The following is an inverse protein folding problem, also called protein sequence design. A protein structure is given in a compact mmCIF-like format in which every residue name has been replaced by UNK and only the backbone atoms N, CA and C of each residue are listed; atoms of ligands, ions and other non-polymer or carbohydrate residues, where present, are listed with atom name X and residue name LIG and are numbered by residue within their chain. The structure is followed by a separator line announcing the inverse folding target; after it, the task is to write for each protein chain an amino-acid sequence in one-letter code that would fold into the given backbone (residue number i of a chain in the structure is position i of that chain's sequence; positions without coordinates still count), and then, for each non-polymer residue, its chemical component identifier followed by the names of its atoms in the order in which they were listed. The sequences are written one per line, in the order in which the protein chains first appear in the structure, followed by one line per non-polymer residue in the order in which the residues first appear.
data_IF_352210636728
#
_entry.id   IF_352210636728
#
_cell.length_a   1.000
_cell.length_b   1.000
_cell.length_c   1.000
_cell.angle_alpha   90.00
_cell.angle_beta   90.00
_cell.angle_gamma   90.00
#
_symmetry.space_group_name_H-M   'P 1'
#
loop_
_entity.id
_entity.type
_entity.pdbx_description
1 polymer ?
#
# COMPACT_ATOMS: atom_id res chain seq x y z
N UNK A 1 17.95 41.43 -15.59
CA UNK A 1 18.42 40.30 -14.21
C UNK A 1 17.30 39.98 -13.93
N UNK A 2 17.12 38.69 -14.29
CA UNK A 2 15.93 37.70 -13.70
C UNK A 2 16.58 36.48 -13.65
N UNK A 3 17.53 35.98 -12.80
CA UNK A 3 17.71 34.17 -13.05
C UNK A 3 16.75 34.08 -12.14
N UNK A 4 15.95 33.22 -12.44
CA UNK A 4 15.18 32.11 -11.20
C UNK A 4 15.87 30.63 -11.51
N UNK A 5 16.53 30.75 -10.11
CA UNK A 5 17.07 29.43 -9.76
C UNK A 5 15.71 27.87 -10.49
N UNK A 6 16.10 27.59 -11.37
CA UNK A 6 16.48 25.91 -11.75
C UNK A 6 17.56 25.53 -10.35
N UNK A 7 17.00 25.05 -9.42
CA UNK A 7 18.24 24.68 -8.73
C UNK A 7 16.88 23.19 -7.56
N UNK A 8 16.06 23.06 -7.41
CA UNK A 8 14.95 22.26 -6.60
C UNK A 8 15.13 20.91 -7.69
N UNK A 9 15.06 20.63 -8.92
CA UNK A 9 14.83 19.50 -9.67
C UNK A 9 15.87 18.35 -10.09
N UNK A 10 17.06 18.33 -8.99
CA UNK A 10 18.48 17.80 -9.97
C UNK A 10 18.68 17.57 -7.87
N UNK A 11 18.04 17.51 -6.65
CA UNK A 11 18.36 17.05 -6.07
C UNK A 11 17.67 15.23 -5.75
N UNK A 12 16.75 15.24 -6.53
CA UNK A 12 15.89 13.34 -6.54
C UNK A 12 16.23 12.69 -7.80
N UNK A 13 17.03 13.21 -9.13
CA UNK A 13 17.36 12.47 -9.91
C UNK A 13 18.45 11.27 -9.74
N UNK A 14 19.74 11.90 -8.97
CA UNK A 14 20.50 10.97 -8.94
C UNK A 14 20.63 10.02 -7.54
N UNK A 15 19.33 10.22 -6.44
CA UNK A 15 18.92 8.77 -5.69
C UNK A 15 18.10 8.05 -6.39
N UNK A 16 17.11 9.03 -7.15
CA UNK A 16 16.37 7.81 -8.26
C UNK A 16 17.50 6.55 -9.03
N UNK A 17 18.20 7.22 -9.73
CA UNK A 17 19.48 6.71 -10.59
C UNK A 17 20.06 5.40 -10.10
N UNK A 18 20.42 5.56 -8.83
CA UNK A 18 20.91 4.80 -7.86
C UNK A 18 20.71 3.86 -7.41
N UNK A 19 18.64 4.13 -7.01
CA UNK A 19 17.75 2.94 -6.53
C UNK A 19 17.92 2.47 -8.43
N UNK A 20 17.33 2.68 -8.85
CA UNK A 20 17.13 1.88 -10.09
C UNK A 20 18.33 1.16 -11.08
N UNK A 21 19.65 1.80 -10.53
CA UNK A 21 20.70 0.90 -11.47
C UNK A 21 21.07 0.06 -9.91
N UNK A 22 20.73 0.32 -8.70
CA UNK A 22 20.79 -0.86 -8.15
C UNK A 22 20.55 -2.13 -7.95
N UNK A 23 18.40 -2.01 -8.12
CA UNK A 23 17.36 -2.61 -8.98
C UNK A 23 17.79 -3.25 -10.26
N UNK A 24 18.60 -2.61 -11.46
CA UNK A 24 18.61 -3.03 -12.42
C UNK A 24 19.87 -4.39 -12.33
N UNK A 25 20.74 -4.48 -11.32
CA UNK A 25 21.59 -5.34 -11.07
C UNK A 25 20.98 -6.92 -10.98
N UNK A 26 19.93 -6.38 -10.59
CA UNK A 26 19.13 -7.63 -9.45
C UNK A 26 17.80 -8.28 -10.11
N UNK A 27 17.10 -7.33 -10.53
CA UNK A 27 15.40 -7.98 -11.30
C UNK A 27 15.14 -7.96 -13.02
N UNK A 28 15.00 -8.99 -13.40
CA UNK A 28 14.44 -8.60 -14.68
C UNK A 28 13.11 -8.31 -14.78
N UNK A 29 12.94 -6.59 -15.44
CA UNK A 29 11.68 -6.11 -16.29
C UNK A 29 10.27 -7.16 -16.40
N UNK A 30 10.03 -7.71 -15.36
CA UNK A 30 8.26 -8.54 -15.62
C UNK A 30 7.20 -7.31 -16.26
N UNK A 31 6.52 -7.10 -16.86
CA UNK A 31 5.01 -7.29 -17.20
C UNK A 31 4.52 -7.50 -16.03
N UNK A 32 3.09 -7.48 -15.14
CA UNK A 32 2.51 -8.11 -14.06
C UNK A 32 2.38 -9.24 -14.83
N UNK A 33 2.37 -10.54 -14.54
CA UNK A 33 1.78 -11.34 -14.48
C UNK A 33 0.74 -11.84 -13.40
N UNK A 34 -0.33 -12.59 -14.52
CA UNK A 34 -1.44 -12.93 -13.11
C UNK A 34 -1.18 -14.32 -12.98
N UNK A 35 -1.21 -14.89 -12.04
CA UNK A 35 -0.91 -16.76 -11.75
C UNK A 35 -2.39 -17.45 -11.61
N UNK A 36 -2.50 -18.11 -12.14
CA UNK A 36 -3.90 -19.55 -12.06
C UNK A 36 -3.34 -20.62 -11.41
N UNK A 37 -4.02 -20.74 -10.41
CA UNK A 37 -3.75 -22.23 -10.29
C UNK A 37 -5.69 -22.69 -9.13
N UNK A 38 -5.74 -24.05 -9.30
CA UNK A 38 -6.70 -24.67 -9.02
C UNK A 38 -6.03 -25.33 -7.46
N UNK A 39 -6.84 -25.49 -6.08
CA UNK A 39 -6.49 -25.93 -5.06
C UNK A 39 -7.01 -27.50 -5.27
N UNK A 40 -6.67 -28.45 -4.11
CA UNK A 40 -7.45 -29.81 -4.27
C UNK A 40 -8.67 -30.25 -4.33
N UNK A 41 -9.20 -28.72 -3.42
CA UNK A 41 -11.07 -28.73 -3.14
C UNK A 41 -11.52 -28.50 -4.76
N UNK A 42 -10.50 -27.89 -5.82
CA UNK A 42 -11.33 -27.49 -6.86
C UNK A 42 -11.56 -26.18 -7.28
N UNK A 43 -11.05 -25.64 -5.81
CA UNK A 43 -11.12 -23.56 -5.80
C UNK A 43 -10.33 -23.34 -6.73
N UNK A 44 -10.48 -22.32 -7.52
CA UNK A 44 -9.93 -21.35 -8.71
C UNK A 44 -9.27 -20.43 -7.60
N UNK A 45 -7.75 -19.82 -7.91
CA UNK A 45 -7.27 -18.96 -7.20
C UNK A 45 -6.54 -17.86 -8.29
N UNK A 46 -6.69 -16.66 -8.45
CA UNK A 46 -5.35 -15.63 -8.87
C UNK A 46 -4.17 -14.99 -8.12
N UNK A 47 -3.26 -14.86 -8.19
CA UNK A 47 -2.47 -14.14 -7.75
C UNK A 47 -1.50 -13.36 -8.99
N UNK A 48 -1.02 -11.90 -8.61
CA UNK A 48 -0.18 -11.23 -9.22
C UNK A 48 1.24 -11.58 -9.19
N UNK A 49 1.43 -12.26 -7.97
CA UNK A 49 2.87 -12.45 -7.61
C UNK A 49 2.88 -14.20 -7.46
N UNK A 50 4.17 -14.90 -8.04
CA UNK A 50 4.50 -16.28 -8.34
C UNK A 50 4.73 -16.59 -6.79
N UNK A 51 5.12 -15.52 -6.06
CA UNK A 51 5.38 -15.86 -4.60
C UNK A 51 3.80 -16.32 -3.33
N UNK A 52 2.89 -15.68 -3.70
CA UNK A 52 1.61 -16.13 -3.17
C UNK A 52 0.67 -17.68 -3.46
N UNK A 53 1.59 -18.32 -4.47
CA UNK A 53 1.24 -19.78 -4.72
C UNK A 53 1.98 -20.53 -4.27
N UNK A 54 0.70 -21.30 -3.23
CA UNK A 54 1.81 -22.88 -2.43
C UNK A 54 2.54 -23.75 -3.31
N UNK A 55 3.53 -23.34 -2.26
CA UNK A 55 4.91 -24.03 -2.94
C UNK A 55 4.41 -25.72 -3.97
N UNK A 56 4.04 -26.35 -3.55
CA UNK A 56 3.41 -27.72 -3.62
C UNK A 56 2.62 -27.71 -5.00
N UNK A 57 2.48 -26.31 -5.67
CA UNK A 57 1.49 -25.95 -6.95
C UNK A 57 2.14 -25.45 -7.97
N UNK A 58 3.48 -24.86 -7.87
CA UNK A 58 4.47 -23.89 -8.23
C UNK A 58 4.41 -24.30 -9.89
N UNK A 59 4.99 -25.59 -9.82
CA UNK A 59 5.13 -26.35 -10.97
C UNK A 59 3.92 -26.60 -12.21
N UNK A 60 3.05 -26.65 -11.43
CA UNK A 60 1.39 -26.32 -12.06
C UNK A 60 0.87 -25.59 -12.29
N UNK A 61 0.93 -24.20 -11.82
CA UNK A 61 0.39 -22.81 -12.11
C UNK A 61 0.88 -22.46 -13.47
N UNK A 62 -0.22 -22.29 -14.07
CA UNK A 62 0.02 -21.19 -15.43
C UNK A 62 -0.01 -19.88 -14.94
N UNK A 63 0.71 -18.99 -16.11
CA UNK A 63 0.67 -17.85 -16.00
C UNK A 63 -0.78 -17.68 -17.01
N UNK A 64 -1.70 -16.55 -16.28
CA UNK A 64 -2.74 -16.38 -16.44
C UNK A 64 -2.86 -15.35 -18.00
N UNK A 65 -2.98 -15.75 -18.96
CA UNK A 65 -3.75 -14.46 -19.95
C UNK A 65 -4.66 -14.13 -20.43
N UNK A 66 -5.15 -13.05 -20.05
CA UNK A 66 -6.96 -12.97 -20.54
C UNK A 66 -7.00 -13.10 -22.10
N UNK A 67 -8.06 -13.98 -22.27
CA UNK A 67 -8.52 -13.81 -23.43
C UNK A 67 -9.89 -12.75 -23.54
N UNK A 68 -9.31 -11.93 -24.22
CA UNK A 68 -10.57 -10.90 -24.23
C UNK A 68 -11.87 -11.37 -24.68
N UNK A 69 -11.26 -12.66 -25.71
CA UNK A 69 -13.11 -12.75 -26.19
C UNK A 69 -13.78 -13.15 -25.54
N UNK A 70 -13.81 -13.82 -24.24
CA UNK A 70 -14.79 -14.65 -23.13
C UNK A 70 -14.92 -13.60 -21.97
N UNK A 71 -15.66 -12.19 -22.36
CA UNK A 71 -16.06 -11.49 -21.11
C UNK A 71 -17.33 -12.13 -21.43
N UNK A 72 -18.27 -13.26 -20.74
CA UNK A 72 -19.76 -13.29 -21.12
C UNK A 72 -20.21 -12.72 -19.37
N UNK A 73 -20.32 -11.31 -19.74
CA UNK A 73 -21.47 -10.32 -18.33
C UNK A 73 -22.67 -11.62 -18.53
N UNK A 74 -22.84 -12.38 -17.40
CA UNK A 74 -23.88 -12.83 -16.87
C UNK A 74 -25.10 -11.61 -16.36
N UNK A 75 -25.80 -11.45 -17.20
CA UNK A 75 -27.01 -10.66 -16.53
C UNK A 75 -27.49 -11.23 -15.29
N UNK A 76 -27.51 -10.48 -13.72
CA UNK A 76 -28.15 -10.60 -12.79
C UNK A 76 -29.16 -11.23 -13.06
N UNK A 77 -29.31 -12.73 -12.17
CA UNK A 77 -30.61 -13.12 -12.17
C UNK A 77 -31.50 -12.50 -11.28
N UNK A 78 -32.68 -12.85 -11.74
CA UNK A 78 -34.02 -11.97 -11.13
C UNK A 78 -34.28 -11.93 -9.64
N UNK A 79 -34.49 -10.92 -9.31
CA UNK A 79 -35.24 -10.99 -7.91
C UNK A 79 -35.54 -11.83 -7.05
N UNK A 80 -34.91 -12.63 -6.15
CA UNK A 80 -35.38 -13.53 -5.32
C UNK A 80 -36.55 -12.74 -4.70
N UNK A 81 -38.05 -13.63 -4.26
CA UNK A 81 -38.99 -13.07 -4.00
C UNK A 81 -39.07 -12.72 -2.50
N UNK A 82 -39.50 -12.02 -1.76
CA UNK A 82 -39.53 -10.85 -0.22
C UNK A 82 -40.75 -12.55 0.21
N UNK A 83 -39.50 -13.40 1.07
CA UNK A 83 -40.38 -14.11 2.30
C UNK A 83 -39.62 -14.75 2.96
N UNK A 84 -38.67 -14.05 3.62
CA UNK A 84 -38.09 -14.37 4.96
C UNK A 84 -38.15 -13.49 6.26
N UNK A 85 -38.85 -13.88 7.42
CA UNK A 85 -39.30 -13.82 8.56
C UNK A 85 -38.63 -12.27 8.97
N UNK A 86 -39.80 -11.74 9.48
CA UNK A 86 -39.42 -10.42 10.57
C UNK A 86 -39.16 -11.06 11.68
N UNK A 87 -38.02 -10.70 12.11
CA UNK A 87 -37.50 -10.92 13.28
C UNK A 87 -35.95 -10.63 13.98
N UNK A 88 -35.92 -8.94 14.83
CA UNK A 88 -35.30 -8.64 15.57
C UNK A 88 -33.72 -8.47 15.33
N UNK A 89 -33.48 -8.87 14.49
CA UNK A 89 -31.41 -8.03 14.31
C UNK A 89 -30.94 -7.23 13.66
N UNK A 90 -32.57 -6.18 12.94
CA UNK A 90 -31.55 -5.10 12.57
C UNK A 90 -31.64 -3.71 13.33
N UNK A 91 -31.79 -3.84 14.54
CA UNK A 91 -30.97 -2.94 15.41
C UNK A 91 -29.58 -3.37 16.28
N UNK A 92 -29.36 -5.02 15.90
CA UNK A 92 -28.14 -4.76 16.37
C UNK A 92 -26.87 -4.33 15.08
N UNK A 93 -27.44 -4.43 13.72
CA UNK A 93 -26.42 -4.49 12.60
C UNK A 93 -26.50 -2.86 12.68
N UNK A 94 -27.12 -2.12 13.37
CA UNK A 94 -27.09 -0.15 13.17
C UNK A 94 -25.60 0.42 13.57
N UNK A 95 -24.96 -0.73 14.84
CA UNK A 95 -24.05 0.08 15.67
C UNK A 95 -22.92 0.28 15.17
N UNK A 96 -22.49 -0.90 13.76
CA UNK A 96 -21.21 -1.07 13.38
C UNK A 96 -21.11 -1.05 11.62
N UNK A 97 -22.56 0.14 11.49
CA UNK A 97 -22.49 0.50 9.76
C UNK A 97 -22.46 1.92 9.87
N UNK A 98 -21.57 2.31 8.94
CA UNK A 98 -21.06 4.10 8.41
C UNK A 98 -21.93 4.04 7.28
N UNK A 99 -22.17 5.58 7.32
CA UNK A 99 -22.83 6.17 6.09
C UNK A 99 -21.83 7.22 5.72
N UNK A 100 -21.08 6.97 5.01
CA UNK A 100 -19.90 7.97 4.71
C UNK A 100 -20.13 9.15 3.28
N UNK A 101 -20.06 10.05 3.21
CA UNK A 101 -20.00 10.52 1.76
C UNK A 101 -19.07 10.72 1.42
N UNK A 102 -19.59 10.74 -0.11
CA UNK A 102 -18.78 11.08 -1.13
C UNK A 102 -18.92 11.56 -2.79
N UNK A 103 -17.90 12.49 -2.78
CA UNK A 103 -17.83 12.87 -4.52
C UNK A 103 -17.79 11.78 -5.33
N UNK A 104 -18.77 11.81 -6.32
CA UNK A 104 -18.58 11.05 -7.38
C UNK A 104 -17.83 11.00 -8.49
N UNK A 105 -16.94 12.03 -8.64
CA UNK A 105 -16.69 12.77 -10.11
C UNK A 105 -15.15 13.02 -9.93
N UNK A 106 -14.59 12.61 -11.18
CA UNK A 106 -13.16 13.68 -11.31
C UNK A 106 -13.53 13.88 -12.85
N UNK A 107 -13.60 14.84 -13.18
CA UNK A 107 -14.07 14.90 -14.76
C UNK A 107 -15.08 14.22 -15.42
N UNK A 108 -14.74 12.72 -16.15
CA UNK A 108 -16.10 12.46 -16.55
C UNK A 108 -15.99 10.68 -16.24
N UNK A 109 -14.96 10.54 -14.97
CA UNK A 109 -14.56 9.48 -14.71
C UNK A 109 -15.63 9.61 -13.64
N UNK A 110 -16.88 7.99 -13.06
CA UNK A 110 -17.21 8.07 -11.78
C UNK A 110 -15.94 7.46 -10.81
N UNK A 111 -15.87 8.12 -9.70
CA UNK A 111 -15.12 7.64 -8.45
C UNK A 111 -15.71 7.72 -6.94
N UNK A 112 -15.18 7.03 -6.00
CA UNK A 112 -15.60 7.06 -4.76
C UNK A 112 -14.64 7.58 -3.99
N UNK A 113 -14.41 9.66 -3.82
CA UNK A 113 -13.92 10.05 -2.95
C UNK A 113 -13.85 10.50 -2.20
N UNK A 114 -13.85 9.84 -1.07
CA UNK A 114 -14.25 10.38 0.48
C UNK A 114 -13.34 11.46 1.42
N UNK A 115 -13.53 12.01 2.38
CA UNK A 115 -12.69 12.97 3.14
C UNK A 115 -12.27 11.96 4.17
N UNK A 116 -10.70 11.81 4.68
CA UNK A 116 -9.95 11.46 5.16
C UNK A 116 -9.03 12.45 6.12
N UNK A 117 -9.54 11.90 7.28
CA UNK A 117 -8.66 13.01 8.49
C UNK A 117 -7.18 12.23 9.22
N UNK A 118 -6.30 12.79 8.32
CA UNK A 118 -4.89 12.17 8.76
C UNK A 118 -4.29 12.82 10.31
N UNK A 119 -3.80 11.81 11.02
CA UNK A 119 -3.48 12.49 12.36
C UNK A 119 -3.92 12.98 13.13
N UNK A 120 -5.45 13.40 13.27
CA UNK A 120 -6.71 14.20 13.66
C UNK A 120 -6.12 15.53 13.07
N UNK A 121 -5.68 15.91 12.22
CA UNK A 121 -4.92 17.21 11.79
C UNK A 121 -5.32 18.01 10.27
N UNK A 122 -5.03 17.14 9.51
CA UNK A 122 -5.29 16.85 7.97
C UNK A 122 -6.42 16.41 7.65
N UNK A 123 -7.06 16.98 6.68
CA UNK A 123 -8.41 16.78 6.08
C UNK A 123 -8.31 16.63 4.73
N UNK A 124 -7.51 15.84 3.87
CA UNK A 124 -7.75 15.34 2.49
C UNK A 124 -9.09 14.40 1.76
N UNK A 125 -9.10 15.16 0.14
CA UNK A 125 -9.82 14.27 -0.14
C UNK A 125 -8.87 12.66 -0.93
N UNK A 126 -9.92 11.59 -0.77
CA UNK A 126 -9.25 10.44 -1.05
C UNK A 126 -9.80 9.66 -1.62
N UNK A 127 -9.27 8.73 -2.50
CA UNK A 127 -10.08 7.81 -3.38
C UNK A 127 -10.13 6.41 -3.21
N UNK A 128 -11.39 6.08 -2.86
CA UNK A 128 -11.13 4.60 -2.68
C UNK A 128 -10.86 3.53 -3.67
N UNK A 129 -10.04 2.76 -3.91
CA UNK A 129 -9.57 2.02 -4.50
C UNK A 129 -9.18 0.63 -3.93
N UNK A 130 -9.85 -0.59 -4.19
CA UNK A 130 -9.72 -1.91 -4.11
C UNK A 130 -9.35 -2.46 -5.04
N UNK A 131 -8.51 -2.04 -5.98
CA UNK A 131 -7.50 -2.51 -6.67
C UNK A 131 -6.26 -2.18 -6.01
N UNK A 132 -6.25 -1.42 -5.25
CA UNK A 132 -4.27 -0.81 -4.19
C UNK A 132 -4.49 -2.32 -3.18
N UNK A 133 -3.08 -2.53 -2.82
CA UNK A 133 -2.72 -3.42 -1.47
C UNK A 133 -3.05 -2.55 -0.92
N UNK A 134 -2.90 -1.14 -0.59
CA UNK A 134 -2.95 -0.34 0.18
C UNK A 134 -3.04 1.25 0.51
N UNK A 135 -2.49 1.81 1.60
CA UNK A 135 -2.95 3.48 1.07
C UNK A 135 -1.57 4.03 0.47
N UNK A 136 -2.09 5.24 -0.45
CA UNK A 136 -1.21 5.83 -1.59
C UNK A 136 -1.62 7.07 -1.26
N UNK A 137 -1.09 7.87 -0.99
CA UNK A 137 -0.61 9.20 -0.80
C UNK A 137 0.34 10.34 -2.01
N UNK A 138 0.16 11.04 -2.05
CA UNK A 138 0.52 12.33 -3.20
C UNK A 138 1.71 13.51 -2.13
N UNK A 139 2.52 13.71 -2.47
CA UNK A 139 3.72 13.88 -1.94
C UNK A 139 3.55 15.71 -1.37
N UNK A 140 2.25 16.24 -1.77
CA UNK A 140 1.97 17.40 -1.37
C UNK A 140 0.53 17.22 0.18
N UNK A 141 0.59 16.38 -0.71
CA UNK A 141 -0.22 15.97 1.10
C UNK A 141 0.73 15.07 2.00
N UNK A 142 1.50 14.56 2.10
CA UNK A 142 3.05 14.18 2.59
C UNK A 142 3.73 15.11 3.56
N UNK A 143 3.47 16.37 2.63
CA UNK A 143 4.07 17.62 3.02
C UNK A 143 3.03 18.32 3.82
N UNK A 144 2.11 18.44 4.06
CA UNK A 144 0.70 19.19 4.85
C UNK A 144 1.00 18.29 5.89
N UNK A 145 1.20 16.84 6.26
CA UNK A 145 0.88 16.13 7.18
C UNK A 145 2.75 16.18 7.80
N UNK A 146 3.45 17.04 7.24
CA UNK A 146 4.93 17.09 7.85
C UNK A 146 5.24 15.60 8.11
N UNK A 147 5.39 14.65 6.82
CA UNK A 147 6.12 13.24 6.86
C UNK A 147 7.20 13.75 6.01
N UNK A 148 7.90 14.78 5.89
CA UNK A 148 9.21 15.10 5.69
C UNK A 148 10.32 15.54 6.80
N UNK A 149 11.28 15.03 7.17
CA UNK A 149 12.36 15.12 8.56
C UNK A 149 12.77 16.26 8.07
N UNK A 150 13.82 16.91 8.62
CA UNK A 150 14.31 18.33 8.51
C UNK A 150 15.31 17.98 7.22
N UNK A 151 15.67 17.16 7.01
CA UNK A 151 16.60 16.56 5.64
C UNK A 151 15.91 15.88 4.47
N UNK A 152 14.44 15.70 4.41
CA UNK A 152 14.00 15.36 3.39
C UNK A 152 14.08 13.96 3.42
N UNK A 153 14.64 13.65 3.93
CA UNK A 153 14.76 11.82 4.50
C UNK A 153 13.53 10.67 3.93
N UNK A 154 13.35 9.89 2.72
CA UNK A 154 12.63 8.85 3.12
C UNK A 154 12.82 7.15 2.67
N UNK A 155 12.65 6.33 3.26
CA UNK A 155 12.60 4.71 2.79
C UNK A 155 12.02 4.69 1.58
N UNK A 156 13.49 4.66 0.20
CA UNK A 156 12.81 4.95 -1.51
C UNK A 156 12.61 3.35 -1.53
N UNK A 157 11.48 3.20 -1.85
CA UNK A 157 11.04 1.84 -2.42
C UNK A 157 10.63 1.38 -4.06
N UNK A 158 10.34 0.32 -4.56
CA UNK A 158 9.80 0.17 -5.83
C UNK A 158 8.40 -0.43 -5.42
N UNK A 159 7.21 0.28 -6.04
CA UNK A 159 5.98 -0.32 -6.29
C UNK A 159 5.33 -0.79 -7.75
N UNK A 160 4.80 -1.73 -7.52
CA UNK A 160 4.20 -2.13 -8.43
C UNK A 160 2.77 -1.76 -9.00
N UNK A 161 1.81 -1.77 -9.84
CA UNK A 161 0.66 -2.09 -9.96
C UNK A 161 0.38 -2.24 -11.61
N UNK A 162 -0.97 -1.88 -11.99
CA UNK A 162 -0.87 -2.14 -13.71
C UNK A 162 -0.57 -1.18 -14.56
N UNK A 163 0.20 0.06 -14.16
CA UNK A 163 0.59 1.33 -14.73
C UNK A 163 2.43 0.51 -14.66
N UNK A 164 2.32 -0.36 -14.24
CA UNK A 164 4.15 -0.68 -14.14
C UNK A 164 4.85 -0.94 -12.81
N UNK A 165 5.97 -0.48 -12.91
CA UNK A 165 6.90 -0.45 -11.33
C UNK A 165 7.41 1.40 -11.25
N UNK A 166 6.88 1.66 -10.41
CA UNK A 166 7.50 3.05 -10.17
C UNK A 166 8.04 3.27 -8.25
N UNK A 167 8.93 4.21 -8.48
CA UNK A 167 9.68 4.51 -7.63
C UNK A 167 8.69 5.00 -6.02
N UNK A 168 8.88 4.67 -5.17
CA UNK A 168 7.68 5.64 -4.03
C UNK A 168 8.64 5.74 -2.57
N UNK A 169 8.09 6.61 -1.84
CA UNK A 169 9.20 6.55 -0.40
C UNK A 169 7.80 5.74 0.52
N UNK A 170 8.31 5.00 1.42
CA UNK A 170 7.88 3.97 2.33
C UNK A 170 7.59 4.89 4.07
N UNK A 171 6.78 5.13 4.47
CA UNK A 171 6.21 5.97 5.76
C UNK A 171 5.02 4.98 6.05
N UNK A 172 4.93 5.44 7.30
CA UNK A 172 3.87 5.41 8.71
C UNK A 172 2.77 6.19 9.05
N UNK A 173 1.82 6.30 8.44
CA UNK A 173 0.96 7.54 8.76
C UNK A 173 -0.31 6.78 10.45
N UNK A 174 0.51 7.65 11.73
CA UNK A 174 0.11 7.35 12.86
C UNK A 174 -1.89 6.66 12.94
N UNK A 175 -2.53 7.94 12.38
CA UNK A 175 -4.10 7.69 12.78
C UNK A 175 -4.42 8.16 11.43
N UNK A 176 -5.37 7.39 10.83
CA UNK A 176 -6.61 7.76 9.98
C UNK A 176 -7.81 7.51 10.29
N UNK A 177 -8.95 8.74 9.95
CA UNK A 177 -10.14 8.50 10.54
C UNK A 177 -11.25 9.17 9.38
N UNK A 178 -12.19 8.24 9.14
CA UNK A 178 -13.30 8.36 7.99
C UNK A 178 -14.59 8.32 8.87
N UNK A 179 -14.98 9.94 8.96
CA UNK A 179 -16.37 9.83 9.85
C UNK A 179 -16.25 9.19 11.44
N UNK A 180 -16.59 8.00 11.95
CA UNK A 180 -16.35 7.51 13.15
C UNK A 180 -15.32 6.76 13.24
N UNK A 181 -15.19 5.74 12.17
CA UNK A 181 -14.35 4.42 11.69
C UNK A 181 -12.51 5.30 11.79
N UNK A 182 -11.83 4.60 12.39
CA UNK A 182 -10.75 5.08 13.22
C UNK A 182 -9.26 3.91 13.08
N UNK A 183 -8.73 4.23 12.67
CA UNK A 183 -7.38 3.37 11.81
C UNK A 183 -6.37 3.82 13.08
N UNK A 184 -5.38 3.15 12.94
CA UNK A 184 -4.12 3.16 13.92
C UNK A 184 -2.65 2.77 13.10
N UNK A 185 -1.23 3.01 12.65
CA UNK A 185 -0.70 2.47 12.02
C UNK A 185 -0.87 1.90 11.02
N UNK A 186 -0.66 3.13 9.70
CA UNK A 186 -1.25 2.82 8.51
C UNK A 186 0.36 2.65 7.89
N UNK A 187 0.92 1.29 6.71
CA UNK A 187 1.92 2.00 6.22
C UNK A 187 1.68 2.61 4.82
N UNK A 188 2.02 3.34 4.54
CA UNK A 188 1.81 4.11 3.47
C UNK A 188 2.61 4.02 2.48
N UNK A 189 2.78 4.73 1.28
CA UNK A 189 3.38 5.16 0.15
C UNK A 189 3.22 6.37 -0.17
N UNK A 190 4.22 7.14 -0.03
CA UNK A 190 4.24 8.67 -1.08
C UNK A 190 4.59 8.35 -2.37
N UNK A 191 4.00 9.12 -3.51
CA UNK A 191 4.01 9.00 -4.87
C UNK A 191 4.65 10.54 -5.16
N UNK A 192 4.81 10.72 -6.21
CA UNK A 192 5.55 12.26 -6.71
C UNK A 192 4.24 12.62 -7.78
N UNK A 193 3.02 11.70 -7.84
CA UNK A 193 2.05 11.79 -8.78
C UNK A 193 1.18 12.93 -8.11
N UNK A 194 0.37 13.61 -9.07
CA UNK A 194 -0.38 14.36 -9.16
C UNK A 194 -2.08 14.03 -9.25
N UNK A 195 -2.81 14.32 -8.63
CA UNK A 195 -4.22 14.03 -9.13
C UNK A 195 -4.87 15.42 -8.69
N UNK A 196 -6.06 15.62 -9.50
CA UNK A 196 -6.41 17.08 -9.50
C UNK A 196 -7.49 16.80 -8.48
N UNK A 197 -8.29 15.69 -8.69
CA UNK A 197 -9.88 15.44 -7.94
C UNK A 197 -9.76 14.93 -5.85
N UNK A 198 -8.48 14.16 -6.21
CA UNK A 198 -8.01 13.82 -4.53
C UNK A 198 -6.55 13.49 -4.58
N UNK A 199 -5.79 13.56 -3.25
CA UNK A 199 -4.64 13.14 -2.64
C UNK A 199 -4.05 12.28 -2.53
N UNK A 200 -4.47 10.86 -2.55
CA UNK A 200 -4.27 9.80 -2.51
C UNK A 200 -5.14 8.49 -3.05
N UNK A 201 -5.11 7.96 -2.55
CA UNK A 201 -6.38 6.39 -2.46
C UNK A 201 -5.83 5.87 -1.16
N UNK A 202 -6.89 4.69 -1.17
CA UNK A 202 -7.28 3.98 0.32
C UNK A 202 -7.18 2.25 -0.41
N UNK A 203 -6.60 1.82 -0.12
CA UNK A 203 -6.54 -0.32 -0.42
C UNK A 203 -7.27 -1.02 0.43
N UNK A 204 -6.97 -2.07 0.32
CA UNK A 204 -7.60 -3.40 1.00
C UNK A 204 -6.69 -3.50 1.72
N UNK A 205 -5.75 -2.56 2.74
CA UNK A 205 -5.07 -2.52 3.98
C UNK A 205 -5.90 -2.16 4.80
N UNK A 206 -6.83 -1.33 4.18
CA UNK A 206 -7.62 -0.90 5.38
C UNK A 206 -9.24 -1.43 4.94
N UNK A 207 -9.49 -1.24 3.72
CA UNK A 207 -11.07 -1.77 3.17
C UNK A 207 -11.54 -2.69 3.32
N UNK A 208 -10.27 -4.28 3.62
CA UNK A 208 -10.52 -5.39 3.90
C UNK A 208 -11.38 -5.39 5.32
N UNK A 209 -11.44 -4.42 6.31
CA UNK A 209 -11.72 -4.71 7.77
C UNK A 209 -13.49 -4.08 7.33
N UNK A 210 -14.34 -4.12 6.29
CA UNK A 210 -15.61 -3.58 5.88
C UNK A 210 -16.35 -4.28 4.88
N UNK A 211 -17.31 -4.67 4.90
CA UNK A 211 -18.38 -5.02 3.66
C UNK A 211 -18.58 -3.37 3.40
N UNK A 212 -18.44 -3.13 1.71
CA UNK A 212 -18.63 -1.87 1.24
C UNK A 212 -19.98 -1.81 0.12
N UNK A 213 -20.72 -1.17 0.85
CA UNK A 213 -21.78 -1.03 -0.43
C UNK A 213 -21.24 0.80 -0.69
N UNK A 214 -21.77 0.82 -2.18
CA UNK A 214 -21.25 1.82 -3.37
C UNK A 214 -23.31 2.20 -3.38
N UNK A 215 -23.64 3.18 -2.32
CA UNK A 215 -25.09 3.69 -2.95
C UNK A 215 -25.41 5.09 -3.86
N UNK A 216 -24.97 4.86 -5.06
CA UNK A 216 -24.83 6.09 -6.02
C UNK A 216 -25.71 6.98 -6.12
N UNK A 217 -27.65 6.25 -5.76
CA UNK A 217 -28.80 7.26 -5.42
C UNK A 217 -28.11 8.60 -4.84
N UNK A 218 -27.82 7.90 -3.38
CA UNK A 218 -27.48 8.87 -2.43
C UNK A 218 -25.97 9.55 -1.94
N UNK A 219 -25.01 9.02 -2.94
CA UNK A 219 -24.24 9.50 -2.56
C UNK A 219 -23.25 8.78 -1.58
N UNK A 220 -23.93 8.00 -0.74
CA UNK A 220 -23.01 7.90 0.16
C UNK A 220 -22.37 6.19 -0.27
N UNK A 221 -21.26 5.74 0.83
CA UNK A 221 -20.33 4.81 0.96
C UNK A 221 -20.90 4.35 2.19
N UNK A 222 -21.19 2.76 2.23
CA UNK A 222 -21.83 2.26 3.80
C UNK A 222 -20.95 1.32 3.76
N UNK A 223 -20.41 1.07 5.04
CA UNK A 223 -19.14 0.50 5.33
C UNK A 223 -19.95 0.27 6.83
N UNK A 224 -19.57 -1.66 6.76
CA UNK A 224 -19.84 -2.06 7.78
C UNK A 224 -19.12 -2.94 7.97
N UNK A 225 -18.83 -2.87 9.43
CA UNK A 225 -17.19 -3.49 9.89
C UNK A 225 -17.55 -5.00 10.24
N UNK A 226 -16.61 -5.61 10.07
CA UNK A 226 -16.34 -7.25 9.35
C UNK A 226 -16.49 -7.83 11.61
N UNK A 227 -17.27 -8.31 12.13
CA UNK A 227 -17.37 -8.71 13.89
C UNK A 227 -16.25 -9.46 13.69
N UNK A 228 -15.87 -10.40 13.37
CA UNK A 228 -14.42 -11.05 13.13
C UNK A 228 -13.24 -10.18 13.06
N UNK A 229 -13.31 -9.03 12.78
CA UNK A 229 -12.25 -8.07 12.62
C UNK A 229 -11.87 -7.41 14.42
N UNK A 230 -13.18 -7.52 15.09
CA UNK A 230 -12.52 -6.76 16.93
C UNK A 230 -12.12 -7.52 17.23
N UNK A 231 -11.69 -9.01 17.57
CA UNK A 231 -10.54 -9.85 18.15
C UNK A 231 -9.63 -9.91 17.98
N UNK A 232 -9.21 -9.01 16.40
CA UNK A 232 -7.48 -9.49 15.82
C UNK A 232 -7.00 -8.69 16.91
N UNK A 233 -5.61 -8.58 16.62
CA UNK A 233 -4.83 -7.59 17.19
C UNK A 233 -4.55 -6.26 16.60
N UNK A 234 -5.37 -5.01 16.65
CA UNK A 234 -5.45 -3.88 16.23
C UNK A 234 -6.32 -4.44 14.96
N UNK A 235 -6.85 -4.99 14.95
CA UNK A 235 -8.07 -5.37 14.23
C UNK A 235 -7.27 -5.86 12.91
N UNK A 236 -5.97 -6.25 12.34
CA UNK A 236 -5.59 -7.23 11.71
C UNK A 236 -5.24 -8.94 12.10
N UNK A 237 -5.58 -9.18 10.44
CA UNK A 237 -4.92 -10.55 10.92
C UNK A 237 -3.35 -11.28 10.82
N UNK A 238 -3.27 -12.57 10.90
CA UNK A 238 -2.29 -12.86 10.82
C UNK A 238 -1.63 -13.09 9.68
N UNK A 239 -2.09 -12.78 8.69
CA UNK A 239 -1.56 -12.76 7.26
C UNK A 239 -0.94 -11.37 6.88
N UNK A 240 -1.73 -10.59 7.50
CA UNK A 240 -1.62 -8.75 7.59
C UNK A 240 0.08 -9.08 7.87
N UNK A 241 0.02 -9.11 9.70
CA UNK A 241 1.71 -9.00 10.48
C UNK A 241 2.54 -9.51 9.90
N UNK A 242 2.12 -10.69 9.54
CA UNK A 242 3.18 -11.67 9.17
C UNK A 242 3.91 -10.70 7.40
N UNK A 243 3.28 -10.88 6.79
CA UNK A 243 3.66 -9.66 5.36
C UNK A 243 4.16 -8.53 5.94
N UNK A 244 3.95 -7.69 6.76
CA UNK A 244 4.49 -6.33 7.38
C UNK A 244 5.61 -6.54 7.97
N UNK A 245 5.64 -7.46 8.72
CA UNK A 245 6.83 -7.91 9.20
C UNK A 245 7.84 -8.45 7.98
N UNK A 246 7.38 -9.12 7.47
CA UNK A 246 8.06 -9.77 6.24
C UNK A 246 8.97 -8.05 5.71
N UNK A 247 8.31 -8.17 4.93
CA UNK A 247 8.09 -6.23 4.39
C UNK A 247 9.42 -5.70 5.04
N UNK A 248 8.99 -5.09 6.24
CA UNK A 248 9.79 -3.75 7.17
C UNK A 248 11.12 -5.07 7.41
N UNK A 249 11.40 -5.81 7.66
CA UNK A 249 12.57 -6.58 8.31
C UNK A 249 13.25 -7.02 6.79
N UNK A 250 13.04 -6.99 5.81
CA UNK A 250 13.80 -7.07 4.02
C UNK A 250 14.09 -5.57 4.09
N UNK A 251 13.63 -4.82 4.23
CA UNK A 251 14.46 -3.50 3.76
C UNK A 251 15.33 -3.09 5.29
N UNK A 252 15.24 -3.75 6.37
CA UNK A 252 16.43 -3.10 7.18
C UNK A 252 17.49 -3.97 7.30
N UNK A 253 17.49 -5.26 6.98
CA UNK A 253 18.31 -6.39 6.24
C UNK A 253 19.16 -6.02 5.23
N UNK A 254 18.36 -5.14 4.30
CA UNK A 254 18.55 -4.66 2.86
C UNK A 254 19.48 -3.65 3.41
N UNK A 255 19.47 -3.18 3.77
CA UNK A 255 20.14 -1.39 3.45
C UNK A 255 21.25 -1.53 4.64
N UNK A 256 21.21 -2.72 5.85
CA UNK A 256 22.36 -2.72 6.52
C UNK A 256 23.71 -4.12 5.94
N UNK A 257 22.76 -4.70 5.02
CA UNK A 257 24.00 -5.36 3.92
C UNK A 257 24.49 -4.48 2.76
N UNK A 258 24.02 -3.35 2.67
CA UNK A 258 24.24 -2.06 1.72
C UNK A 258 25.68 -1.65 2.30
N UNK A 259 25.11 -1.46 3.27
CA UNK A 259 26.19 -0.17 4.91
C UNK A 259 27.66 -1.50 4.84
N UNK A 260 27.46 -2.94 4.82
CA UNK A 260 28.71 -3.05 4.76
C UNK A 260 29.20 -3.67 3.32
N UNK A 261 28.50 -3.33 2.22
CA UNK A 261 29.26 -3.18 1.13
C UNK A 261 29.63 -1.91 0.28
N UNK A 262 29.33 -0.77 0.82
CA UNK A 262 29.69 0.08 0.31
C UNK A 262 31.23 0.61 0.29
N UNK A 263 31.74 0.24 1.34
CA UNK A 263 33.55 0.81 1.32
C UNK A 263 34.09 -0.80 0.84
N UNK A 264 33.79 -1.94 0.50
CA UNK A 264 34.10 -2.91 0.24
C UNK A 264 35.31 -3.02 -1.22
N UNK A 265 36.61 -2.48 -1.45
CA UNK A 265 37.19 -2.99 -2.41
C UNK A 265 36.67 -3.65 -3.95
N UNK A 266 36.12 -4.65 -3.19
CA UNK A 266 35.37 -6.13 -4.72
C UNK A 266 33.54 -5.79 -4.69
N UNK A 267 32.96 -4.10 -4.25
CA UNK A 267 31.88 -3.97 -3.70
C UNK A 267 31.26 -3.29 -5.75
N UNK A 268 29.87 -3.86 -6.02
CA UNK A 268 28.93 -2.83 -6.88
C UNK A 268 29.61 -1.24 -7.08
N UNK A 269 30.16 -1.04 -6.12
CA UNK A 269 29.94 0.96 -5.59
C UNK A 269 31.67 0.77 -5.83
N UNK A 270 32.88 0.14 -5.46
CA UNK A 270 34.31 0.10 -5.94
C UNK A 270 34.59 1.29 -7.40
N UNK A 271 33.95 1.31 -8.12
CA UNK A 271 34.36 1.95 -9.64
C UNK A 271 33.53 2.96 -9.37
N UNK A 272 33.34 3.93 -9.01
CA UNK A 272 32.47 5.17 -8.89
C UNK A 272 33.30 6.13 -8.55
N UNK A 273 33.25 7.43 -9.04
CA UNK A 273 34.14 8.65 -9.04
C UNK A 273 33.96 8.87 -6.96
N UNK A 274 34.88 9.82 -6.44
CA UNK A 274 34.92 9.60 -4.99
C UNK A 274 33.66 10.97 -4.66
N UNK A 275 33.49 11.70 -5.17
CA UNK A 275 32.28 12.26 -5.07
C UNK A 275 31.10 12.13 -5.00
N UNK A 276 30.54 11.14 -5.85
CA UNK A 276 29.83 10.05 -6.29
C UNK A 276 29.66 9.09 -5.08
N UNK A 277 30.61 8.30 -4.96
CA UNK A 277 30.60 7.22 -3.99
C UNK A 277 30.34 7.67 -2.30
N UNK A 278 30.74 9.05 -2.09
CA UNK A 278 30.63 10.06 -0.62
C UNK A 278 28.77 9.91 -0.96
N UNK A 279 28.13 10.83 -2.14
CA UNK A 279 26.85 10.63 -2.28
C UNK A 279 26.10 9.70 -1.87
N UNK A 280 26.48 8.34 -2.63
CA UNK A 280 25.86 7.14 -2.23
C UNK A 280 26.16 6.64 -0.71
N UNK A 281 27.19 6.88 -0.35
CA UNK A 281 27.76 6.35 1.21
C UNK A 281 26.38 6.85 1.82
N UNK A 282 26.31 8.42 1.74
CA UNK A 282 25.33 9.14 2.54
C UNK A 282 24.02 8.74 2.26
N UNK A 283 23.56 8.64 0.97
CA UNK A 283 22.53 8.13 1.17
C UNK A 283 22.05 6.78 1.23
N UNK A 284 22.91 5.09 1.38
CA UNK A 284 22.58 3.89 2.19
C UNK A 284 22.58 4.18 3.50
N UNK A 285 23.45 5.38 4.21
CA UNK A 285 23.04 5.16 5.30
C UNK A 285 22.02 5.44 6.42
N UNK A 286 21.74 6.68 5.16
CA UNK A 286 20.22 7.33 5.37
C UNK A 286 19.23 6.36 5.16
N UNK A 287 19.02 5.50 4.22
CA UNK A 287 18.07 4.52 3.81
C UNK A 287 17.93 3.47 5.10
N UNK A 288 19.19 2.75 5.40
CA UNK A 288 19.63 2.28 6.93
C UNK A 288 19.07 2.80 7.65
N UNK A 289 19.09 3.82 8.23
CA UNK A 289 18.68 4.44 9.33
C UNK A 289 16.93 4.72 9.37
N UNK A 290 16.71 5.06 8.30
CA UNK A 290 15.10 4.91 8.05
C UNK A 290 14.53 3.60 7.63
N UNK A 291 14.96 2.98 7.47
CA UNK A 291 14.60 1.15 7.35
C UNK A 291 14.42 0.65 8.70
N UNK A 292 14.77 1.05 9.54
CA UNK A 292 15.26 0.37 10.69
C UNK A 292 14.28 1.30 11.71
N UNK A 293 14.37 2.59 11.60
CA UNK A 293 12.99 3.16 12.52
C UNK A 293 11.43 2.43 11.61
N UNK A 294 11.59 2.53 10.85
CA UNK A 294 9.89 1.78 10.44
C UNK A 294 10.06 0.69 11.06
N UNK A 295 10.97 -0.56 10.83
CA UNK A 295 10.93 -1.59 11.31
C UNK A 295 10.56 -1.20 12.96
N UNK A 296 11.55 -1.16 13.59
CA UNK A 296 11.43 -0.46 14.99
C UNK A 296 9.76 -0.34 15.70
N UNK A 297 9.19 1.02 14.57
CA UNK A 297 7.96 1.63 14.75
C UNK A 297 6.72 0.05 14.92
N UNK A 298 6.91 -0.44 13.55
CA UNK A 298 6.24 -1.94 13.58
C UNK A 298 6.56 -3.00 15.00
N UNK A 299 7.67 -3.12 15.47
CA UNK A 299 8.00 -3.97 16.65
C UNK A 299 7.45 -3.07 17.65
N UNK A 300 7.87 -2.02 18.18
CA UNK A 300 6.67 -1.04 19.41
C UNK A 300 5.08 -1.29 18.88
N UNK A 301 4.45 -0.82 18.12
CA UNK A 301 3.13 -1.02 17.80
C UNK A 301 2.46 -2.53 18.32
N UNK A 302 3.03 -3.55 17.25
CA UNK A 302 2.87 -5.29 17.72
C UNK A 302 2.64 -5.41 18.82
N UNK A 303 3.70 -5.01 19.74
CA UNK A 303 4.35 -5.07 21.17
C UNK A 303 2.88 -4.41 22.25
N UNK A 304 3.01 -3.35 21.60
CA UNK A 304 1.64 -2.28 22.32
C UNK A 304 0.47 -3.51 21.89
N UNK A 305 0.15 -3.93 20.85
CA UNK A 305 -1.31 -4.50 20.27
C UNK A 305 -1.04 -5.84 20.69
N UNK A 306 -0.34 -6.13 21.85
CA UNK A 306 -0.25 -8.07 21.78
C UNK A 306 -0.64 -8.69 20.95
N UNK A 307 0.19 -8.54 19.88
CA UNK A 307 0.78 -9.23 18.98
C UNK A 307 1.57 -10.55 18.89
N UNK A 308 0.76 -11.53 18.47
CA UNK A 308 1.61 -12.94 19.33
C UNK A 308 2.58 -13.08 18.65
N UNK A 309 4.01 -13.42 19.00
CA UNK A 309 5.25 -12.90 18.90
C UNK A 309 5.58 -14.33 17.33
N UNK A 310 4.59 -15.24 17.37
CA UNK A 310 4.85 -16.33 16.08
C UNK A 310 3.83 -15.65 14.82
N UNK A 311 3.19 -14.40 15.22
CA UNK A 311 2.47 -13.60 13.79
C UNK A 311 3.92 -12.56 13.21
N UNK A 312 4.48 -12.18 13.88
CA UNK A 312 5.84 -11.78 14.10
C UNK A 312 6.78 -11.94 13.09
N UNK A 313 6.93 -13.40 12.72
CA UNK A 313 7.98 -14.14 11.90
C UNK A 313 7.70 -14.12 9.95
#
# INVERSE_FOLDING_TARGET
MLFIEIRTCCRLILPVIIVAYLCLLTVPVSAGKIYKWRDKQGRLHFSDSKHNVPTELLNETKEYQPDSSSITVMPGSEPISDNVAKTTDRDKLRKDSFSIPYVSREGSANRVIINVTFNGTVTAPILVDTGSPGLIISDDLAHRLGLFDKNGSRLMVLISGIGGTKTAARTIINKLSIGSITEEFIPAHIVSEKWDAYAGLIGMDILSSYTLTIDPANQRLIANEIPAVRNRPAGRDKVWWQAKFREFRFYSEFWEQQVMLVDRSNSPYSRLPPSEHKKLKSFIFQQRDEAQELFSKLERFARWRNVPRHWRR
#
